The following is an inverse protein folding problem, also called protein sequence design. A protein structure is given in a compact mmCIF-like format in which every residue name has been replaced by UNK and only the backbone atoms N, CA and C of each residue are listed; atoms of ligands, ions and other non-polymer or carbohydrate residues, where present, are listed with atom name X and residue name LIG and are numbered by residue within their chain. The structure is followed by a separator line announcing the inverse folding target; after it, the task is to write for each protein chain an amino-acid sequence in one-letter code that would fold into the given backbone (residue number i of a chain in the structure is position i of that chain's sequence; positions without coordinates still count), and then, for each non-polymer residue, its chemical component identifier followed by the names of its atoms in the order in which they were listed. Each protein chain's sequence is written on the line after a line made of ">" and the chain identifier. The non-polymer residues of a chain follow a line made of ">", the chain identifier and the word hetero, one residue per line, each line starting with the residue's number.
data_IF_255236795979
#
_entry.id   IF_255236795979
#
_cell.length_a   1.000
_cell.length_b   1.000
_cell.length_c   1.000
_cell.angle_alpha   90.00
_cell.angle_beta   90.00
_cell.angle_gamma   90.00
#
_symmetry.space_group_name_H-M   'P 1'
#
loop_
_entity.id
_entity.type
_entity.pdbx_description
1 polymer ?
#
# COMPACT_ATOMS: atom_id res chain seq x y z
N UNK A 1 -16.65 -44.22 1.64
CA UNK A 1 -15.60 -43.36 2.42
C UNK A 1 -14.38 -42.96 1.57
N UNK A 2 -13.74 -43.59 0.40
CA UNK A 2 -12.88 -43.39 -0.66
C UNK A 2 -13.44 -41.94 -1.43
N UNK A 3 -14.20 -41.68 -1.73
CA UNK A 3 -15.16 -41.15 -2.47
C UNK A 3 -15.44 -39.36 -1.54
N UNK A 4 -15.66 -39.36 -0.61
CA UNK A 4 -15.75 -38.69 0.30
C UNK A 4 -14.65 -37.96 0.90
N UNK A 5 -13.49 -38.61 0.72
CA UNK A 5 -12.23 -38.28 1.11
C UNK A 5 -11.86 -37.53 -0.17
N UNK A 6 -12.09 -37.87 -1.30
CA UNK A 6 -11.27 -37.48 -2.61
C UNK A 6 -12.06 -35.70 -2.21
N UNK A 7 -13.71 -36.34 -2.69
CA UNK A 7 -13.72 -34.53 -2.63
C UNK A 7 -13.73 -33.57 -1.54
N UNK A 8 -13.29 -34.20 -0.33
CA UNK A 8 -12.95 -33.39 0.63
C UNK A 8 -11.34 -32.38 0.21
N UNK A 9 -10.73 -33.16 -0.60
CA UNK A 9 -9.61 -32.94 -0.67
C UNK A 9 -9.27 -31.54 -1.76
N UNK A 10 -10.37 -31.58 -2.77
CA UNK A 10 -10.76 -30.51 -4.17
C UNK A 10 -10.95 -29.87 -3.61
N UNK A 11 -12.02 -30.09 -2.55
CA UNK A 11 -12.83 -28.78 -2.23
C UNK A 11 -11.56 -27.70 -1.38
N UNK A 12 -10.55 -28.68 0.14
CA UNK A 12 -9.93 -27.81 0.62
C UNK A 12 -8.74 -26.98 -0.36
N UNK A 13 -8.34 -28.34 -1.76
CA UNK A 13 -6.98 -27.46 -2.39
C UNK A 13 -7.94 -26.29 -3.56
N UNK A 14 -9.09 -26.14 -3.39
CA UNK A 14 -10.17 -25.29 -3.47
C UNK A 14 -9.84 -24.18 -2.75
N UNK A 15 -9.90 -24.06 -1.60
CA UNK A 15 -9.79 -23.54 -0.64
C UNK A 15 -8.04 -22.69 -0.55
N UNK A 16 -7.25 -23.60 0.06
CA UNK A 16 -5.84 -23.22 -0.24
C UNK A 16 -5.61 -22.49 -1.30
N UNK A 17 -5.89 -22.37 -2.49
CA UNK A 17 -5.76 -21.77 -4.07
C UNK A 17 -6.62 -20.30 -3.77
N UNK A 18 -7.86 -20.21 -3.24
CA UNK A 18 -8.22 -18.92 -3.56
C UNK A 18 -7.86 -17.85 -2.26
N UNK A 19 -7.55 -18.66 -1.14
CA UNK A 19 -6.97 -17.81 -0.17
C UNK A 19 -5.15 -17.06 -0.49
N UNK A 20 -4.76 -17.64 -1.17
CA UNK A 20 -3.06 -17.84 -2.27
C UNK A 20 -3.83 -16.51 -3.22
N UNK A 21 -4.40 -16.75 -4.05
CA UNK A 21 -4.85 -15.36 -4.86
C UNK A 21 -5.21 -14.45 -4.26
N UNK A 22 -6.36 -14.69 -3.11
CA UNK A 22 -6.80 -13.31 -2.46
C UNK A 22 -5.33 -12.55 -1.96
N UNK A 23 -4.20 -12.92 -1.37
CA UNK A 23 -3.25 -12.88 -0.91
C UNK A 23 -2.50 -12.15 -1.61
N UNK A 24 -2.22 -12.42 -3.28
CA UNK A 24 -1.51 -12.26 -4.13
C UNK A 24 -1.61 -10.87 -4.61
N UNK A 25 -3.35 -10.66 -4.63
CA UNK A 25 -4.06 -9.45 -5.53
C UNK A 25 -3.74 -8.56 -4.10
N UNK A 26 -3.58 -8.69 -2.89
CA UNK A 26 -3.72 -7.27 -2.25
C UNK A 26 -2.17 -7.39 -2.21
N UNK A 27 -1.52 -8.06 -2.68
CA UNK A 27 0.27 -7.47 -2.80
C UNK A 27 0.15 -6.49 -3.80
N UNK A 28 0.04 -7.45 -5.09
CA UNK A 28 0.08 -6.12 -5.91
C UNK A 28 -0.86 -4.97 -6.30
N UNK A 29 -1.98 -5.22 -5.82
CA UNK A 29 -2.52 -3.68 -5.47
C UNK A 29 -2.06 -2.90 -4.50
N UNK A 30 -1.13 -3.44 -3.74
CA UNK A 30 -0.43 -2.58 -2.90
C UNK A 30 0.94 -2.14 -3.58
N UNK A 31 1.07 -2.83 -4.39
CA UNK A 31 2.81 -2.51 -5.08
C UNK A 31 1.59 -1.65 -6.42
N UNK A 32 1.17 -1.50 -7.01
CA UNK A 32 0.24 -0.72 -7.56
C UNK A 32 0.11 0.59 -7.29
N UNK A 33 -0.42 0.44 -5.84
CA UNK A 33 -0.77 2.03 -5.42
C UNK A 33 0.71 3.17 -4.97
N UNK A 34 1.86 1.71 -4.79
CA UNK A 34 3.43 2.33 -4.64
C UNK A 34 3.41 2.96 -5.64
N UNK A 35 3.46 2.21 -6.95
CA UNK A 35 4.30 2.54 -8.56
C UNK A 35 3.10 4.01 -8.81
N UNK A 36 1.85 3.71 -8.76
CA UNK A 36 0.97 4.85 -9.00
C UNK A 36 1.76 6.37 -8.51
N UNK A 37 1.57 6.18 -6.78
CA UNK A 37 2.42 7.51 -5.84
C UNK A 37 3.70 7.95 -6.64
N UNK A 38 4.59 6.74 -6.82
CA UNK A 38 5.77 7.07 -7.10
C UNK A 38 5.77 8.05 -8.57
N UNK A 39 4.85 7.21 -9.83
CA UNK A 39 4.79 8.12 -11.03
C UNK A 39 4.18 9.23 -11.08
N UNK A 40 3.51 9.63 -9.84
CA UNK A 40 2.63 10.90 -9.40
C UNK A 40 3.50 12.11 -9.04
N UNK A 41 4.68 11.40 -8.13
CA UNK A 41 5.68 11.86 -7.42
C UNK A 41 6.94 12.49 -8.30
N UNK A 42 7.06 12.07 -9.48
CA UNK A 42 8.30 12.09 -10.63
C UNK A 42 7.84 13.26 -11.56
N UNK A 43 6.22 12.98 -11.94
CA UNK A 43 5.32 14.10 -12.53
C UNK A 43 5.95 15.68 -11.77
N UNK A 44 5.24 15.40 -10.62
CA UNK A 44 5.21 16.78 -9.86
C UNK A 44 6.69 17.23 -9.79
N UNK A 45 7.61 16.90 -9.58
CA UNK A 45 9.11 16.93 -9.48
C UNK A 45 9.60 17.11 -11.21
N UNK A 46 9.43 16.69 -11.86
CA UNK A 46 9.56 17.11 -13.05
C UNK A 46 9.20 18.51 -14.19
N UNK A 47 7.72 18.98 -13.56
CA UNK A 47 7.41 20.23 -13.28
C UNK A 47 7.66 21.24 -12.68
N UNK A 48 8.90 21.16 -11.55
CA UNK A 48 9.56 21.97 -10.52
C UNK A 48 8.65 22.14 -9.64
N UNK A 49 7.38 21.43 -9.15
CA UNK A 49 6.87 21.07 -8.15
C UNK A 49 4.94 21.99 -8.52
N UNK A 50 3.97 21.78 -8.04
CA UNK A 50 3.01 22.02 -8.23
C UNK A 50 2.59 23.48 -7.60
N UNK A 51 2.13 24.40 -8.08
CA UNK A 51 1.79 25.63 -7.00
C UNK A 51 0.34 25.77 -6.97
N UNK A 52 -0.55 25.85 -5.46
CA UNK A 52 -1.82 25.95 -5.54
C UNK A 52 -1.59 27.00 -4.72
N UNK A 53 -3.15 27.77 -5.37
CA UNK A 53 -3.29 29.24 -4.64
C UNK A 53 -3.76 29.39 -3.05
N UNK A 54 -3.19 30.04 -2.63
CA UNK A 54 -3.26 30.03 -1.08
C UNK A 54 -4.02 30.51 -0.47
N UNK A 55 -5.53 29.98 -0.29
CA UNK A 55 -6.87 30.15 0.14
C UNK A 55 -6.90 29.90 1.79
N UNK A 56 -8.03 29.93 2.55
CA UNK A 56 -8.11 29.59 3.88
C UNK A 56 -8.07 28.16 4.08
N UNK A 57 -6.97 28.13 5.35
CA UNK A 57 -6.53 26.31 5.57
C UNK A 57 -5.58 25.54 4.87
N UNK A 58 -4.98 26.35 3.37
CA UNK A 58 -3.87 26.05 2.79
C UNK A 58 -2.46 26.54 3.27
N UNK A 59 -2.18 25.78 3.86
CA UNK A 59 -0.73 26.00 4.42
C UNK A 59 0.79 25.91 3.22
N UNK A 60 1.85 26.65 3.47
CA UNK A 60 2.51 26.40 3.39
C UNK A 60 3.50 25.43 3.36
N UNK A 61 4.62 24.38 3.37
CA UNK A 61 5.64 23.31 3.75
C UNK A 61 6.53 24.39 4.54
N UNK A 62 6.59 23.91 5.69
CA UNK A 62 7.62 24.97 6.03
C UNK A 62 9.24 24.68 6.53
N UNK A 63 9.20 23.38 5.79
CA UNK A 63 10.65 22.38 5.58
C UNK A 63 11.62 22.54 4.64
N UNK A 64 10.70 22.99 3.28
CA UNK A 64 11.02 24.09 2.59
C UNK A 64 12.23 25.00 2.34
N UNK A 65 11.79 26.18 3.36
CA UNK A 65 12.89 27.12 3.84
C UNK A 65 14.06 26.57 4.55
N UNK A 66 13.88 25.41 5.51
CA UNK A 66 14.90 24.86 5.82
C UNK A 66 16.27 24.38 5.34
N UNK A 67 15.74 23.99 3.76
CA UNK A 67 16.64 23.86 2.50
C UNK A 67 16.87 24.84 1.71
N UNK A 68 16.43 26.44 1.97
CA UNK A 68 17.03 27.53 0.80
C UNK A 68 15.85 27.24 0.38
N UNK A 69 14.55 26.93 0.44
CA UNK A 69 13.70 26.98 -0.75
C UNK A 69 12.38 27.77 -0.18
N UNK A 70 11.88 28.92 -1.21
CA UNK A 70 10.61 29.65 -0.98
C UNK A 70 9.69 29.14 -1.32
N UNK A 71 8.65 28.14 -0.55
CA UNK A 71 7.59 28.03 -1.18
C UNK A 71 6.69 28.77 -1.36
N UNK A 72 6.30 29.91 -1.37
CA UNK A 72 5.31 30.69 -1.52
C UNK A 72 5.89 31.52 -2.77
N UNK A 73 4.83 32.12 -3.44
CA UNK A 73 4.78 33.14 -4.84
C UNK A 73 3.74 34.00 -4.77
N UNK A 74 4.24 35.12 -5.14
CA UNK A 74 3.23 36.15 -5.48
C UNK A 74 3.31 36.35 -6.75
N UNK A 75 1.83 36.37 -7.51
CA UNK A 75 1.40 36.50 -8.89
C UNK A 75 1.27 37.89 -9.20
N UNK A 76 0.86 37.98 -10.40
CA UNK A 76 -0.40 39.78 -10.19
C UNK A 76 -1.54 39.63 -9.74
N UNK A 77 -2.03 40.74 -9.71
CA UNK A 77 -3.38 40.73 -9.00
C UNK A 77 -3.14 40.54 -7.20
N UNK A 78 -1.98 40.68 -6.74
CA UNK A 78 -1.36 40.34 -5.32
C UNK A 78 -2.13 38.52 -5.10
N UNK A 79 -2.20 37.89 -5.80
CA UNK A 79 -2.54 36.13 -5.86
C UNK A 79 -1.42 35.96 -5.38
N UNK A 80 -1.81 34.94 -4.28
CA UNK A 80 -0.46 34.12 -3.55
C UNK A 80 -1.16 32.52 -4.17
N UNK A 81 0.45 32.04 -4.27
CA UNK A 81 0.02 30.23 -4.35
C UNK A 81 1.68 29.83 -3.67
N UNK A 82 1.41 28.62 -2.87
CA UNK A 82 2.09 27.71 -2.36
C UNK A 82 2.63 26.98 -2.97
N UNK A 83 3.63 25.89 -2.87
CA UNK A 83 4.31 24.89 -3.60
C UNK A 83 4.23 23.90 -2.83
N UNK A 84 3.14 22.84 -3.52
CA UNK A 84 3.03 21.25 -3.43
C UNK A 84 4.50 20.62 -3.94
N UNK A 85 5.74 20.34 -3.10
CA UNK A 85 6.23 19.42 -3.50
C UNK A 85 5.95 18.00 -3.56
N UNK A 86 6.44 16.83 -3.65
CA UNK A 86 6.34 15.39 -3.97
C UNK A 86 6.07 15.02 -2.35
N UNK A 87 6.86 15.23 -1.38
CA UNK A 87 6.57 14.82 -0.18
C UNK A 87 5.34 15.61 0.43
N UNK A 88 5.07 16.42 0.53
CA UNK A 88 3.86 17.22 0.87
C UNK A 88 2.46 16.96 0.08
N UNK A 89 2.62 16.49 -1.27
CA UNK A 89 1.38 16.06 -1.93
C UNK A 89 1.28 14.71 -1.82
N UNK A 90 2.42 14.12 -1.64
CA UNK A 90 1.82 12.31 -0.98
C UNK A 90 1.23 12.41 0.02
N UNK A 91 1.77 13.46 1.23
CA UNK A 91 0.86 13.06 2.48
C UNK A 91 -0.83 13.97 2.19
N UNK A 92 -1.02 14.91 1.21
CA UNK A 92 -2.41 15.44 1.17
C UNK A 92 -2.94 14.18 0.35
N UNK A 93 -2.35 13.55 -0.45
CA UNK A 93 -3.20 12.19 -1.06
C UNK A 93 -3.14 11.34 -0.01
N UNK A 94 -2.28 11.03 0.80
CA UNK A 94 -2.85 9.92 2.12
C UNK A 94 -3.87 9.89 2.91
N UNK A 95 -3.97 11.68 2.91
CA UNK A 95 -5.15 11.66 4.34
C UNK A 95 -6.64 11.69 3.10
N UNK A 96 -5.96 12.11 2.00
CA UNK A 96 -7.61 11.89 1.23
C UNK A 96 -8.32 10.31 1.02
N UNK A 97 -7.06 9.78 1.00
CA UNK A 97 -7.26 8.33 0.69
C UNK A 97 -7.44 7.42 1.98
N UNK A 98 -7.19 7.89 3.15
CA UNK A 98 -7.54 7.02 3.93
C UNK A 98 -8.91 7.38 4.68
N UNK A 99 -9.32 8.74 4.21
CA UNK A 99 -10.74 9.24 5.15
C UNK A 99 -12.06 8.07 3.90
N UNK A 100 -11.48 8.16 2.75
CA UNK A 100 -12.16 7.73 1.62
C UNK A 100 -12.50 6.00 1.67
N UNK A 101 -11.22 5.71 1.48
CA UNK A 101 -10.93 3.72 1.31
C UNK A 101 -9.62 3.18 2.78
N UNK A 102 -9.59 4.10 3.34
CA UNK A 102 -8.53 3.38 4.52
C UNK A 102 -7.08 3.03 4.47
N UNK A 103 -7.46 3.28 2.66
CA UNK A 103 -5.75 3.45 2.48
C UNK A 103 -4.53 4.54 2.67
N UNK A 104 -3.50 4.37 3.28
CA UNK A 104 -2.55 5.74 3.63
C UNK A 104 -1.02 5.11 3.34
N UNK A 105 -0.67 5.91 2.73
CA UNK A 105 0.63 6.48 2.45
C UNK A 105 1.85 7.19 3.20
N UNK A 106 2.49 6.36 3.46
CA UNK A 106 3.62 6.99 4.25
C UNK A 106 5.23 7.31 4.17
N UNK A 107 5.83 8.38 3.65
CA UNK A 107 6.81 8.91 3.25
C UNK A 107 7.76 8.66 4.25
N UNK A 108 8.33 7.98 4.30
CA UNK A 108 9.77 8.12 5.43
C UNK A 108 10.94 7.96 4.88
N UNK A 109 12.03 8.18 5.70
CA UNK A 109 13.21 7.65 5.95
C UNK A 109 14.40 7.78 6.94
N UNK A 110 15.32 7.36 7.04
CA UNK A 110 15.83 7.12 8.51
C UNK A 110 16.51 8.61 8.77
N UNK A 111 16.94 9.29 8.13
CA UNK A 111 17.09 10.77 8.31
C UNK A 111 15.64 12.11 7.47
N UNK A 112 14.54 12.08 8.59
CA UNK A 112 13.47 12.95 7.74
C UNK A 112 13.84 14.21 8.19
N UNK A 113 13.83 15.11 7.15
CA UNK A 113 13.74 16.37 7.52
C UNK A 113 12.54 16.58 8.10
N UNK A 114 11.48 15.92 8.07
CA UNK A 114 10.07 16.42 8.82
C UNK A 114 10.21 15.08 9.79
N UNK A 115 9.81 15.63 10.92
CA UNK A 115 10.16 14.71 12.28
C UNK A 115 8.75 13.48 12.22
N UNK A 116 7.23 13.99 11.01
CA UNK A 116 6.43 13.29 11.17
C UNK A 116 6.54 12.00 10.14
N UNK A 117 7.48 12.45 9.16
CA UNK A 117 8.21 11.57 8.16
C UNK A 117 9.14 10.45 9.16
N UNK A 118 9.46 10.34 10.22
CA UNK A 118 10.19 9.15 11.21
C UNK A 118 9.40 7.95 10.50
N UNK A 119 10.47 7.09 10.67
CA UNK A 119 10.15 5.82 10.55
C UNK A 119 9.69 5.03 12.08
N UNK A 120 8.28 4.21 11.60
CA UNK A 120 7.99 2.93 12.32
C UNK A 120 8.88 2.08 12.78
N UNK A 121 8.79 0.70 13.38
CA UNK A 121 9.95 -0.27 13.76
C UNK A 121 10.01 -1.34 12.41
N UNK A 122 8.63 -1.53 11.48
CA UNK A 122 8.68 -2.28 10.31
C UNK A 122 8.89 -0.95 9.41
N UNK A 123 9.27 0.07 9.42
CA UNK A 123 9.50 1.14 8.29
C UNK A 123 10.99 1.41 8.70
N UNK A 124 11.51 1.56 9.54
CA UNK A 124 13.08 1.02 9.76
C UNK A 124 13.88 0.01 9.62
N UNK A 125 13.26 -1.01 9.99
CA UNK A 125 14.00 -2.43 9.46
C UNK A 125 13.62 -2.62 7.71
N UNK A 126 12.73 -1.93 7.17
CA UNK A 126 12.51 -2.01 5.75
C UNK A 126 13.52 -1.02 4.87
N UNK A 127 13.62 0.08 5.66
CA UNK A 127 14.62 1.12 5.16
C UNK A 127 15.98 0.47 4.83
N UNK A 128 16.56 -0.39 5.72
CA UNK A 128 18.25 -0.68 6.31
C UNK A 128 18.37 -2.33 5.34
N UNK A 129 17.29 -2.38 4.96
CA UNK A 129 17.06 -3.80 4.10
C UNK A 129 17.15 -3.40 2.73
N UNK A 130 16.06 -2.34 2.26
CA UNK A 130 16.67 -1.83 1.30
C UNK A 130 18.41 -1.27 0.91
N UNK A 131 19.08 -0.95 1.80
CA UNK A 131 20.04 -0.29 1.78
C UNK A 131 20.95 -1.47 0.92
N UNK A 132 20.50 -2.57 1.55
CA UNK A 132 21.16 -4.30 1.40
C UNK A 132 20.61 -4.42 -0.32
N UNK A 133 19.84 -3.84 -0.90
CA UNK A 133 19.53 -4.47 -1.70
C UNK A 133 18.29 -5.09 -2.11
N UNK A 134 17.17 -5.25 -1.17
CA UNK A 134 16.25 -5.34 -1.19
C UNK A 134 15.05 -4.45 -1.68
N UNK A 135 14.07 -5.26 -2.43
CA UNK A 135 13.29 -4.09 -3.62
C UNK A 135 12.14 -3.85 -2.85
N UNK A 136 11.42 -4.44 -2.43
CA UNK A 136 10.21 -4.63 -1.22
C UNK A 136 10.20 -5.36 -0.28
N UNK A 137 9.64 -4.84 1.08
CA UNK A 137 9.16 -5.73 2.12
C UNK A 137 7.38 -5.79 2.33
N UNK A 138 6.70 -6.72 3.04
CA UNK A 138 5.57 -6.75 3.13
C UNK A 138 5.28 -7.21 4.91
N UNK A 139 3.99 -6.92 5.54
CA UNK A 139 3.78 -7.95 6.71
C UNK A 139 1.98 -7.70 6.70
N UNK A 140 1.26 -8.81 7.43
CA UNK A 140 0.45 -8.85 7.73
C UNK A 140 -0.24 -8.38 8.83
N UNK A 141 0.30 -6.90 9.40
CA UNK A 141 -0.34 -6.36 10.96
C UNK A 141 -1.34 -6.58 11.45
N UNK A 142 -1.48 -7.41 11.92
CA UNK A 142 -2.85 -7.83 13.13
C UNK A 142 -3.02 -7.51 14.32
N UNK A 143 -1.81 -6.66 15.00
CA UNK A 143 -1.66 -6.29 16.28
C UNK A 143 -2.30 -4.83 16.47
N UNK A 144 -2.51 -3.76 15.34
CA UNK A 144 -3.18 -3.12 15.33
C UNK A 144 -4.66 -3.21 15.74
N UNK A 145 -5.36 -2.00 15.80
CA UNK A 145 -7.07 -1.81 16.26
C UNK A 145 -7.63 -2.63 15.20
N UNK A 146 -6.83 -2.11 13.99
CA UNK A 146 -7.89 -2.89 12.45
C UNK A 146 -6.83 -3.38 11.55
N UNK A 147 -6.51 -4.87 11.39
CA UNK A 147 -5.44 -5.62 10.77
C UNK A 147 -5.39 -4.80 9.38
N UNK A 148 -4.07 -4.43 9.29
CA UNK A 148 -3.99 -4.17 7.76
C UNK A 148 -2.77 -5.03 7.38
N UNK A 149 -2.59 -4.81 5.74
CA UNK A 149 -1.64 -5.33 4.99
C UNK A 149 -0.56 -4.27 4.96
N UNK A 150 0.48 -4.12 5.14
CA UNK A 150 1.83 -3.30 5.16
C UNK A 150 2.61 -3.63 3.97
N UNK A 151 2.87 -2.94 2.98
CA UNK A 151 3.85 -3.16 1.57
C UNK A 151 4.49 -1.68 2.17
N UNK A 152 6.03 -2.07 1.88
CA UNK A 152 7.04 -0.58 1.56
C UNK A 152 7.97 -1.34 0.36
N UNK A 153 8.36 -0.48 -0.53
CA UNK A 153 9.37 -0.07 -1.15
C UNK A 153 10.48 1.09 -0.90
N UNK A 154 11.60 1.18 -1.96
CA UNK A 154 12.35 2.01 -1.91
C UNK A 154 12.21 3.20 -2.33
N UNK A 155 12.66 4.35 -2.15
CA UNK A 155 12.37 5.70 -2.86
C UNK A 155 14.27 5.54 -3.49
N UNK A 156 14.19 5.48 -5.03
CA UNK A 156 15.24 5.56 -5.14
C UNK A 156 15.98 7.39 -6.21
N UNK A 157 16.36 7.72 -5.60
CA UNK A 157 17.03 9.01 -5.82
C UNK A 157 17.40 9.15 -8.09
N UNK A 158 16.69 9.62 -8.41
CA UNK A 158 16.37 10.09 -9.65
C UNK A 158 16.91 11.67 -9.96
N UNK A 159 17.54 12.02 -11.17
CA UNK A 159 17.96 13.01 -11.36
C UNK A 159 17.07 14.09 -11.00
N UNK A 160 15.87 14.31 -11.47
CA UNK A 160 15.11 15.31 -10.71
C UNK A 160 14.42 15.35 -9.25
N UNK A 161 15.01 14.49 -8.43
CA UNK A 161 15.18 14.59 -7.16
C UNK A 161 16.45 15.55 -6.62
N UNK A 162 17.49 15.80 -7.18
CA UNK A 162 18.77 15.95 -7.06
C UNK A 162 18.61 17.81 -6.96
N UNK A 163 17.95 18.61 -7.65
CA UNK A 163 17.82 19.58 -7.69
C UNK A 163 17.16 20.24 -6.10
N UNK A 164 16.42 19.76 -5.36
CA UNK A 164 16.44 19.89 -3.89
C UNK A 164 16.85 19.33 -2.93
N UNK A 165 17.56 18.21 -3.32
CA UNK A 165 18.24 16.92 -2.47
C UNK A 165 19.78 17.28 -2.56
N UNK A 166 20.40 18.50 -3.31
CA UNK A 166 21.96 18.16 -3.75
C UNK A 166 22.43 18.89 -2.19
N UNK A 167 21.94 19.27 -1.49
CA UNK A 167 22.61 19.66 0.11
C UNK A 167 23.01 18.88 0.56
N UNK A 168 21.84 17.24 0.57
CA UNK A 168 22.22 16.07 1.26
C UNK A 168 23.23 15.13 0.92
N UNK A 169 23.71 15.23 0.17
CA UNK A 169 24.61 14.91 -0.49
C UNK A 169 24.65 13.16 -1.49
N UNK A 170 23.24 13.24 -1.87
CA UNK A 170 22.73 11.95 -2.16
C UNK A 170 23.18 11.74 -3.70
N UNK A 171 23.58 10.88 -4.06
CA UNK A 171 23.61 10.60 -5.46
C UNK A 171 22.05 9.72 -6.11
N UNK A 172 22.08 9.56 -7.72
CA UNK A 172 21.49 9.32 -8.22
C UNK A 172 21.72 7.59 -8.36
N UNK A 173 20.35 7.03 -8.04
CA UNK A 173 20.64 5.17 -8.01
C UNK A 173 20.75 4.81 -6.43
N UNK A 174 20.93 5.69 -5.89
CA UNK A 174 20.73 5.87 -3.60
C UNK A 174 19.63 5.96 -3.32
N UNK A 175 19.35 5.51 -2.59
CA UNK A 175 18.28 4.74 -1.63
C UNK A 175 18.27 5.85 -0.66
N UNK A 176 16.96 6.89 -0.75
CA UNK A 176 16.82 7.93 -0.22
C UNK A 176 15.81 8.29 0.84
N UNK A 177 15.05 7.03 1.08
CA UNK A 177 13.94 6.76 1.78
C UNK A 177 12.85 5.65 1.17
N UNK A 178 11.96 5.12 1.85
CA UNK A 178 10.57 4.34 1.29
C UNK A 178 9.69 5.18 1.24
N UNK A 179 8.36 4.48 0.73
CA UNK A 179 6.99 4.62 1.05
C UNK A 179 6.33 3.50 1.66
N UNK A 180 5.60 3.70 2.31
CA UNK A 180 4.55 2.05 3.55
C UNK A 180 3.43 2.37 2.84
N UNK A 181 2.87 1.94 2.32
CA UNK A 181 1.35 1.36 1.90
C UNK A 181 0.66 0.84 2.81
N UNK A 182 -0.66 0.93 3.27
CA UNK A 182 -1.37 0.53 4.38
C UNK A 182 -2.84 0.16 3.96
N UNK A 183 -2.76 -0.94 3.54
CA UNK A 183 -4.08 -1.89 3.47
C UNK A 183 -4.97 -1.80 4.07
N UNK A 184 -6.26 -1.74 4.79
CA UNK A 184 -6.93 -2.23 5.26
C UNK A 184 -7.37 -3.61 4.93
N UNK A 185 -7.41 -4.44 5.53
CA UNK A 185 -8.02 -6.16 5.63
C UNK A 185 -9.40 -6.43 5.60
N UNK A 186 -10.03 -5.46 6.61
CA UNK A 186 -11.42 -5.89 6.79
C UNK A 186 -12.39 -6.02 5.50
N UNK A 187 -12.25 -5.64 4.39
CA UNK A 187 -12.91 -6.25 2.90
C UNK A 187 -12.26 -7.60 2.62
N UNK A 188 -11.10 -7.78 2.80
CA UNK A 188 -10.39 -9.19 2.33
C UNK A 188 -11.09 -10.25 3.37
N UNK A 189 -10.92 -9.94 4.49
CA UNK A 189 -11.11 -10.75 6.02
C UNK A 189 -12.66 -11.35 5.95
N UNK A 190 -13.24 -10.44 5.66
CA UNK A 190 -15.23 -10.72 4.92
C UNK A 190 -15.17 -11.83 3.77
N UNK A 191 -13.90 -11.45 2.70
CA UNK A 191 -14.09 -12.01 1.20
C UNK A 191 -13.83 -13.75 1.58
N UNK A 192 -12.58 -13.60 2.66
CA UNK A 192 -12.43 -14.43 3.18
C UNK A 192 -13.31 -16.16 3.71
N UNK A 193 -13.52 -14.86 4.90
CA UNK A 193 -14.32 -16.00 5.45
C UNK A 193 -15.92 -16.74 5.15
N UNK A 194 -16.61 -15.71 3.83
CA UNK A 194 -17.55 -15.96 2.74
C UNK A 194 -17.28 -17.15 2.41
N UNK A 195 -16.03 -17.11 1.60
CA UNK A 195 -15.40 -17.94 0.37
C UNK A 195 -15.11 -19.08 1.09
N UNK A 196 -15.08 -19.28 2.75
CA UNK A 196 -14.45 -20.07 3.66
C UNK A 196 -16.02 -20.79 3.97
N UNK A 197 -17.01 -20.47 4.14
CA UNK A 197 -18.25 -20.60 5.21
C UNK A 197 -18.90 -21.50 3.31
N UNK A 198 -18.33 -20.87 2.23
CA UNK A 198 -18.94 -21.06 1.27
C UNK A 198 -18.74 -22.39 0.42
N UNK A 199 -16.97 -22.53 0.73
CA UNK A 199 -16.43 -23.95 0.73
C UNK A 199 -17.12 -25.29 1.34
N UNK A 200 -17.21 -24.80 2.38
CA UNK A 200 -17.34 -25.59 3.28
C UNK A 200 -18.96 -26.42 3.36
N UNK A 201 -19.99 -25.28 2.91
CA UNK A 201 -21.29 -25.50 2.66
C UNK A 201 -21.23 -26.53 1.21
N UNK A 202 -20.41 -26.01 0.08
CA UNK A 202 -20.66 -26.82 -1.08
C UNK A 202 -20.36 -28.27 -0.56
N UNK A 203 -18.68 -28.53 -0.10
CA UNK A 203 -18.50 -29.61 0.17
C UNK A 203 -19.06 -30.59 1.11
N UNK A 204 -20.09 -29.88 1.98
CA UNK A 204 -21.14 -30.76 2.67
C UNK A 204 -22.30 -31.28 2.00
N UNK A 205 -22.81 -30.12 1.05
CA UNK A 205 -23.90 -30.67 0.21
C UNK A 205 -23.72 -31.57 -0.97
N UNK A 206 -22.41 -31.57 -1.08
CA UNK A 206 -21.59 -32.94 -2.24
C UNK A 206 -21.69 -34.01 -1.56
N UNK A 207 -20.93 -33.86 -0.71
CA UNK A 207 -21.09 -35.29 0.37
C UNK A 207 -22.17 -35.93 0.40
N UNK A 208 -23.18 -35.26 1.00
CA UNK A 208 -24.69 -35.36 1.37
C UNK A 208 -25.41 -36.24 -0.14
N UNK A 209 -25.17 -35.58 -0.89
CA UNK A 209 -26.02 -35.96 -2.43
C UNK A 209 -24.94 -37.08 -2.79
N UNK A 210 -23.90 -37.33 -3.16
CA UNK A 210 -23.19 -38.42 -3.01
C UNK A 210 -24.14 -39.61 -2.15
N UNK A 211 -23.97 -39.43 -0.55
CA UNK A 211 -24.05 -40.65 0.37
C UNK A 211 -25.76 -41.13 0.04
N UNK A 212 -26.73 -39.99 -0.69
CA UNK A 212 -28.26 -40.21 -1.21
C UNK A 212 -28.12 -41.33 -2.28
N UNK A 213 -27.22 -40.76 -3.16
CA UNK A 213 -27.55 -41.71 -4.22
C UNK A 213 -26.41 -42.71 -4.26
N UNK A 214 -25.37 -42.99 -3.75
CA UNK A 214 -25.68 -44.63 -3.02
C UNK A 214 -26.40 -45.23 -2.68
N UNK A 215 -27.13 -44.59 -1.50
CA UNK A 215 -28.25 -45.13 -0.79
C UNK A 215 -29.15 -45.60 -1.70
N UNK A 216 -30.04 -44.65 -2.69
CA UNK A 216 -30.95 -44.73 -3.49
C UNK A 216 -30.78 -45.53 -4.76
N UNK A 217 -29.71 -45.84 -5.18
CA UNK A 217 -29.04 -46.86 -6.34
C UNK A 217 -29.05 -48.35 -5.31
N UNK A 218 -28.64 -48.72 -4.09
CA UNK A 218 -28.81 -50.30 -2.99
C UNK A 218 -30.56 -50.60 -2.94
N UNK A 219 -31.06 -49.17 -2.91
CA UNK A 219 -32.45 -49.83 -2.36
C UNK A 219 -33.32 -50.32 -3.96
N UNK A 220 -33.03 -50.29 -5.02
CA UNK A 220 -33.46 -50.44 -6.36
C UNK A 220 -32.92 -51.97 -6.69
N UNK A 221 -32.38 -52.72 -6.07
CA UNK A 221 -31.57 -54.22 -6.44
C UNK A 221 -32.50 -54.96 -4.77
#
# INVERSE_FOLDING_TARGET
>A
MIISLFVSAIFLGIYLRSNGLLLDMVREQARSYFELIVQTRLWNAQYGSVYVEKKTGVQSNPYLRKIGIEPDVTCEGNRKFTMRNPALMTREISLMTGTKTGVKFHITSLKPLNPENAPDSFEQEALQQFEKGVKEVWLFDKASELPVYRYMAPLVVEHTCISCHHQEGYKEGQVRGGISVNIPLIELEHTMTTNRVMIIVLSVLTIFLLIFIAFSSNSTF
#
